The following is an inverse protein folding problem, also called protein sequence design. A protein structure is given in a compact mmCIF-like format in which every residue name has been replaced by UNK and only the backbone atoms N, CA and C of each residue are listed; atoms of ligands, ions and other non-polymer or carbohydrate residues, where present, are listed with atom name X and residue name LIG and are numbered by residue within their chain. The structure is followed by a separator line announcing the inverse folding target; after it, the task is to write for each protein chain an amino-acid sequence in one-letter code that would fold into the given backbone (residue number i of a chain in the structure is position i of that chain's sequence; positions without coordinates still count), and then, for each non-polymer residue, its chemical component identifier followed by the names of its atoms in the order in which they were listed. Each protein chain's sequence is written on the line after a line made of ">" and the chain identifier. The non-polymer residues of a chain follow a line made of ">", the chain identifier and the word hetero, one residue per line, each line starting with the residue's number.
data_IF_372430823073
#
_entry.id   IF_372430823073
#
_cell.length_a   1.000
_cell.length_b   1.000
_cell.length_c   1.000
_cell.angle_alpha   90.00
_cell.angle_beta   90.00
_cell.angle_gamma   90.00
#
_symmetry.space_group_name_H-M   'P 1'
#
loop_
_entity.id
_entity.type
_entity.pdbx_description
1 polymer ?
#
# COMPACT_ATOMS: atom_id res chain seq x y z
N UNK A 1 23.98 -24.19 9.63
CA UNK A 1 24.78 -23.94 11.13
C UNK A 1 23.65 -22.12 10.56
N UNK A 2 22.64 -22.52 11.23
CA UNK A 2 21.85 -20.69 11.24
C UNK A 2 22.13 -19.67 12.56
N UNK A 3 23.19 -18.95 12.33
CA UNK A 3 23.61 -18.13 13.13
C UNK A 3 22.56 -17.76 14.47
N UNK A 4 23.01 -17.58 15.01
CA UNK A 4 21.97 -16.71 16.42
C UNK A 4 21.91 -15.46 16.21
N UNK A 5 20.75 -15.16 15.06
CA UNK A 5 20.61 -14.30 14.85
C UNK A 5 18.84 -13.60 15.89
N UNK A 6 18.90 -13.14 16.50
CA UNK A 6 17.78 -12.52 17.07
C UNK A 6 16.46 -12.53 16.17
N UNK A 7 15.43 -12.72 16.47
CA UNK A 7 15.00 -12.80 15.23
C UNK A 7 14.20 -11.28 15.49
N UNK A 8 13.78 -11.29 14.10
CA UNK A 8 13.40 -9.58 13.78
C UNK A 8 11.83 -9.45 14.32
N UNK A 9 11.41 -9.18 15.04
CA UNK A 9 9.55 -8.65 15.96
C UNK A 9 9.10 -7.85 14.33
N UNK A 10 7.92 -8.32 14.16
CA UNK A 10 7.01 -7.91 13.57
C UNK A 10 5.68 -7.39 14.61
N UNK A 11 5.07 -6.30 14.18
CA UNK A 11 3.90 -5.98 14.80
C UNK A 11 2.59 -5.67 13.35
N UNK A 12 1.52 -6.02 13.94
CA UNK A 12 0.38 -6.26 12.43
C UNK A 12 -0.33 -5.26 12.92
N UNK A 13 -1.06 -4.05 12.31
CA UNK A 13 -2.38 -3.19 12.19
C UNK A 13 -3.25 -3.48 11.21
N UNK A 14 -3.97 -3.61 11.80
CA UNK A 14 -5.36 -4.40 10.91
C UNK A 14 -5.26 -5.45 10.81
N UNK A 15 -6.64 -6.20 10.94
CA UNK A 15 -6.74 -7.72 11.23
C UNK A 15 -8.21 -8.24 9.83
N UNK A 16 -7.88 -7.18 8.58
CA UNK A 16 -8.93 -7.84 7.88
C UNK A 16 -8.38 -8.55 6.64
N UNK A 17 -9.03 -8.96 5.54
CA UNK A 17 -7.97 -10.38 4.58
C UNK A 17 -6.40 -9.82 4.40
N UNK A 18 -5.93 -8.97 4.28
CA UNK A 18 -4.17 -9.03 3.96
C UNK A 18 -3.86 -9.33 5.60
N UNK A 19 -4.52 -8.72 6.89
CA UNK A 19 -3.95 -8.77 7.87
C UNK A 19 -3.62 -10.28 8.78
N UNK A 20 -4.56 -10.78 7.62
CA UNK A 20 -5.87 -12.38 8.51
C UNK A 20 -4.17 -13.43 7.50
N UNK A 21 -4.09 -12.75 6.32
CA UNK A 21 -2.96 -13.59 5.51
C UNK A 21 -1.54 -13.54 6.08
N UNK A 22 -1.36 -12.61 6.59
CA UNK A 22 0.32 -11.90 6.78
C UNK A 22 0.19 -12.27 8.37
N UNK A 23 -0.76 -12.48 9.66
CA UNK A 23 -0.33 -12.84 10.13
C UNK A 23 -0.44 -14.50 10.42
N UNK A 24 -1.23 -15.07 9.39
CA UNK A 24 -1.27 -16.65 8.95
C UNK A 24 0.33 -17.44 8.81
N UNK A 25 1.01 -16.44 7.52
CA UNK A 25 2.26 -16.44 7.40
C UNK A 25 3.17 -16.45 8.57
N UNK A 26 3.02 -15.61 9.14
CA UNK A 26 4.03 -14.82 10.12
C UNK A 26 4.07 -16.16 11.54
N UNK A 27 2.85 -16.49 12.00
CA UNK A 27 2.54 -18.01 12.97
C UNK A 27 3.29 -19.29 12.28
N UNK A 28 3.20 -19.50 10.96
CA UNK A 28 3.55 -20.47 10.30
C UNK A 28 4.90 -20.80 9.99
N UNK A 29 4.96 -19.88 8.80
CA UNK A 29 6.71 -19.58 8.39
C UNK A 29 7.62 -19.04 8.60
N UNK A 30 7.32 -17.76 9.51
CA UNK A 30 7.86 -16.51 10.32
C UNK A 30 8.81 -16.85 11.06
N UNK A 31 8.92 -18.16 11.98
CA UNK A 31 10.06 -18.18 12.47
C UNK A 31 11.46 -19.30 11.90
N UNK A 32 10.89 -19.77 10.67
CA UNK A 32 12.18 -20.33 10.02
C UNK A 32 12.81 -19.61 8.96
N UNK A 33 12.17 -18.54 9.01
CA UNK A 33 12.73 -16.68 8.62
C UNK A 33 13.54 -16.09 9.24
N UNK A 34 13.81 -16.03 10.55
CA UNK A 34 14.30 -15.60 11.47
C UNK A 34 12.72 -14.15 12.07
N UNK A 35 11.68 -14.63 11.66
CA UNK A 35 10.60 -13.51 11.85
C UNK A 35 10.34 -14.19 13.58
N UNK A 36 9.45 -12.83 14.16
CA UNK A 36 8.31 -13.26 15.23
C UNK A 36 7.08 -12.62 15.13
N UNK A 37 6.03 -12.95 15.33
CA UNK A 37 5.08 -11.85 15.08
C UNK A 37 4.87 -11.72 16.73
N UNK A 38 4.77 -9.93 16.98
CA UNK A 38 4.95 -9.28 18.67
C UNK A 38 3.59 -9.22 18.79
N UNK A 39 2.99 -8.51 18.09
CA UNK A 39 1.61 -8.25 18.50
C UNK A 39 0.91 -7.92 16.79
N UNK A 40 -0.69 -8.30 17.19
CA UNK A 40 -1.37 -7.97 16.20
C UNK A 40 -2.57 -6.77 16.52
N UNK A 41 -2.79 -5.82 16.35
CA UNK A 41 -3.62 -4.73 16.55
C UNK A 41 -5.05 -4.45 15.39
N UNK A 42 -6.19 -4.51 15.75
CA UNK A 42 -7.46 -3.88 15.39
C UNK A 42 -8.00 -3.00 15.82
N UNK A 43 -8.81 -2.05 15.13
CA UNK A 43 -10.13 -1.10 15.86
C UNK A 43 -10.86 -2.09 16.66
N UNK A 44 -11.55 -3.08 15.96
CA UNK A 44 -12.72 -4.11 16.40
C UNK A 44 -11.78 -5.31 16.93
N UNK A 45 -11.29 -5.22 18.14
CA UNK A 45 -10.73 -6.16 18.74
C UNK A 45 -11.15 -7.79 18.64
N UNK A 46 -12.75 -7.89 18.11
CA UNK A 46 -13.97 -8.91 18.04
C UNK A 46 -13.09 -9.24 17.29
N UNK A 47 -13.09 -8.89 15.87
CA UNK A 47 -12.32 -9.42 14.92
C UNK A 47 -10.80 -10.86 15.05
N UNK A 48 -10.34 -10.36 15.72
CA UNK A 48 -9.15 -11.18 16.27
C UNK A 48 -9.67 -12.65 17.42
N UNK A 49 -10.65 -12.58 17.64
CA UNK A 49 -11.22 -13.34 18.37
C UNK A 49 -11.46 -14.96 18.46
N UNK A 50 -10.40 -15.67 19.03
CA UNK A 50 -10.35 -17.25 18.29
C UNK A 50 -9.24 -17.34 17.59
N UNK A 51 -9.34 -15.99 17.09
CA UNK A 51 -7.96 -16.39 15.45
C UNK A 51 -6.62 -15.78 15.64
N UNK A 52 -6.17 -14.95 17.17
CA UNK A 52 -5.25 -14.36 17.07
C UNK A 52 -4.89 -14.96 18.98
N UNK A 53 -3.67 -15.76 19.35
CA UNK A 53 -3.54 -15.62 20.28
C UNK A 53 -3.75 -14.48 21.37
N UNK A 54 -3.97 -14.41 22.31
CA UNK A 54 -4.82 -13.03 23.53
C UNK A 54 -3.45 -12.30 23.62
N UNK A 55 -2.36 -13.34 24.23
CA UNK A 55 -1.14 -12.34 24.23
C UNK A 55 -0.78 -12.11 23.19
N UNK A 56 -0.50 -12.11 21.91
CA UNK A 56 -0.67 -11.18 20.69
C UNK A 56 -1.88 -9.90 20.58
N UNK A 57 -2.93 -10.28 21.06
CA UNK A 57 -3.62 -9.12 20.77
C UNK A 57 -3.70 -8.00 21.23
N UNK A 58 -3.16 -6.81 20.83
CA UNK A 58 -2.33 -5.60 21.32
C UNK A 58 -4.00 -4.61 21.79
N UNK A 59 -4.00 -4.43 22.61
CA UNK A 59 -5.44 -3.74 23.02
C UNK A 59 -5.35 -2.20 22.65
N UNK A 60 -4.54 -1.16 22.87
CA UNK A 60 -4.11 0.53 22.40
C UNK A 60 -3.14 0.12 21.93
N UNK A 61 -2.86 0.51 20.56
CA UNK A 61 -1.62 0.83 19.66
C UNK A 61 -0.85 1.70 20.21
N UNK A 62 -1.22 2.89 21.17
CA UNK A 62 -0.29 3.72 21.62
C UNK A 62 0.93 2.93 23.20
N UNK A 63 0.78 1.62 23.19
CA UNK A 63 0.96 0.61 23.92
C UNK A 63 2.30 -0.52 23.05
N UNK A 64 2.21 -0.05 21.56
CA UNK A 64 2.79 -0.48 20.43
C UNK A 64 4.45 -1.05 21.23
N UNK A 65 4.49 0.31 22.29
CA UNK A 65 6.59 0.52 22.60
C UNK A 65 6.32 -0.91 23.28
N UNK A 66 5.74 -0.93 24.29
CA UNK A 66 6.20 -2.11 25.18
C UNK A 66 6.21 -3.41 24.36
N UNK A 67 6.10 -3.99 23.07
CA UNK A 67 6.04 -5.19 22.75
C UNK A 67 7.53 -5.23 21.61
N UNK A 68 8.27 -3.90 21.74
CA UNK A 68 9.53 -3.86 21.34
C UNK A 68 9.52 -4.50 19.46
N UNK A 69 8.58 -3.97 19.01
CA UNK A 69 8.41 -4.02 17.25
C UNK A 69 9.99 -3.66 16.72
N UNK A 70 10.63 -4.35 15.77
CA UNK A 70 11.29 -4.07 14.61
C UNK A 70 10.78 -3.35 13.58
N UNK A 71 9.36 -3.97 13.26
CA UNK A 71 8.80 -3.34 11.97
C UNK A 71 7.65 -3.61 12.49
N UNK A 72 6.63 -2.78 11.86
CA UNK A 72 5.36 -2.71 11.95
C UNK A 72 4.57 -2.35 10.71
N UNK A 73 3.68 -3.32 10.31
CA UNK A 73 3.00 -3.47 8.70
C UNK A 73 1.82 -2.79 9.29
N UNK A 74 1.49 -1.87 8.44
CA UNK A 74 -0.06 -1.14 8.43
C UNK A 74 -0.73 -1.89 7.01
N UNK A 75 -1.84 -2.48 7.65
CA UNK A 75 -3.05 -2.96 6.67
C UNK A 75 -4.65 -2.72 7.50
N UNK A 76 -4.30 -1.75 7.80
CA UNK A 76 -5.81 -0.92 8.18
C UNK A 76 -6.73 0.12 6.81
N UNK A 77 -5.86 0.72 7.46
CA UNK A 77 -6.57 2.31 6.94
C UNK A 77 -6.10 3.44 6.55
N UNK A 78 -5.63 3.88 5.48
CA UNK A 78 -4.62 5.98 5.66
C UNK A 78 -4.80 6.80 7.26
N UNK A 79 -5.69 6.34 7.75
CA UNK A 79 -6.49 6.87 9.23
C UNK A 79 -5.02 6.88 10.31
N UNK A 80 -4.70 5.54 10.33
CA UNK A 80 -3.86 4.97 11.02
C UNK A 80 -2.12 5.24 10.34
N UNK A 81 -1.66 5.67 9.74
CA UNK A 81 -0.72 6.49 9.37
C UNK A 81 -0.53 7.75 9.42
N UNK A 82 -1.66 8.57 9.16
CA UNK A 82 -2.15 10.14 9.33
C UNK A 82 -1.96 10.01 11.13
N UNK A 83 -2.65 9.19 12.15
CA UNK A 83 -3.24 9.23 13.12
C UNK A 83 -1.27 9.20 14.29
N UNK A 84 -1.07 7.30 13.66
CA UNK A 84 -0.22 7.05 14.84
C UNK A 84 1.15 6.49 13.90
N UNK A 85 1.48 6.89 12.66
CA UNK A 85 3.01 6.97 11.82
C UNK A 85 3.54 7.03 12.09
N UNK A 86 3.88 8.11 12.24
CA UNK A 86 4.82 9.19 13.51
C UNK A 86 5.07 8.41 14.72
N UNK A 87 4.25 8.20 15.42
CA UNK A 87 4.72 7.70 16.86
C UNK A 87 5.36 5.92 16.76
N UNK A 88 4.22 5.04 15.72
CA UNK A 88 5.05 4.37 14.89
C UNK A 88 6.63 4.17 14.98
N UNK A 89 7.17 5.20 14.22
CA UNK A 89 8.47 5.63 14.03
C UNK A 89 9.30 5.65 15.19
N UNK A 90 8.57 6.05 15.82
CA UNK A 90 9.75 6.27 17.44
C UNK A 90 9.86 5.50 18.19
N UNK A 91 9.44 3.72 17.85
CA UNK A 91 9.81 2.29 18.50
C UNK A 91 10.34 1.75 16.91
N UNK A 92 9.94 1.70 15.72
CA UNK A 92 10.40 0.93 14.52
C UNK A 92 10.12 1.32 13.23
N UNK A 93 10.67 0.22 12.17
CA UNK A 93 10.58 0.72 10.80
C UNK A 93 8.96 0.32 10.61
N UNK A 94 8.34 1.17 9.52
CA UNK A 94 6.90 1.42 9.60
C UNK A 94 7.00 0.79 7.77
N UNK A 95 6.19 -0.54 7.23
CA UNK A 95 5.42 -0.48 6.34
C UNK A 95 4.24 0.09 6.10
N UNK A 96 4.22 0.98 5.43
CA UNK A 96 2.96 1.73 5.04
C UNK A 96 2.27 0.83 3.85
N UNK A 97 0.88 0.25 4.18
CA UNK A 97 -0.12 -0.58 3.14
C UNK A 97 -0.68 -0.09 2.35
N UNK A 98 -1.21 1.49 2.77
CA UNK A 98 -2.14 2.26 2.76
C UNK A 98 -1.34 3.53 2.32
N UNK A 99 -0.81 4.03 1.06
CA UNK A 99 0.11 4.71 0.71
C UNK A 99 -0.66 5.87 0.36
N UNK A 100 -2.23 5.80 -0.07
CA UNK A 100 -3.02 6.76 0.33
C UNK A 100 -3.02 7.93 1.09
N UNK A 101 -2.50 7.25 2.08
CA UNK A 101 -2.20 8.28 3.29
C UNK A 101 -0.92 9.67 2.88
N UNK A 102 -0.44 9.28 2.16
CA UNK A 102 0.74 10.26 1.41
C UNK A 102 0.58 11.05 0.33
N UNK A 103 -0.86 11.41 -0.10
CA UNK A 103 -1.64 12.06 -0.58
C UNK A 103 -1.91 13.31 -0.20
N UNK A 104 -1.62 13.26 1.33
CA UNK A 104 -1.31 14.83 2.16
C UNK A 104 -0.15 14.69 2.69
N UNK A 105 0.08 16.12 2.22
CA UNK A 105 1.60 16.55 2.23
C UNK A 105 1.82 16.61 3.65
N UNK A 106 1.15 16.95 4.37
CA UNK A 106 1.37 17.01 6.07
C UNK A 106 1.39 15.86 6.53
N UNK A 107 1.46 15.09 5.97
CA UNK A 107 1.61 13.64 6.35
C UNK A 107 2.55 12.88 5.75
N UNK A 108 3.07 13.11 4.78
CA UNK A 108 4.01 12.77 4.22
C UNK A 108 5.14 13.39 4.88
N UNK A 109 5.49 14.96 4.85
CA UNK A 109 6.39 15.52 5.73
C UNK A 109 6.65 14.65 7.13
N UNK A 110 5.97 14.44 7.88
CA UNK A 110 5.46 14.27 9.46
C UNK A 110 6.09 12.95 9.52
N UNK A 111 5.98 12.01 8.33
CA UNK A 111 6.56 10.50 8.46
C UNK A 111 8.08 10.95 8.20
N UNK A 112 8.47 11.77 7.02
CA UNK A 112 9.84 12.10 6.58
C UNK A 112 10.81 12.52 7.85
N UNK A 113 10.38 13.42 8.66
CA UNK A 113 10.74 14.37 10.05
C UNK A 113 10.98 13.01 10.63
N UNK A 114 9.84 12.41 11.56
CA UNK A 114 9.61 11.60 12.36
C UNK A 114 11.02 10.53 12.10
N UNK A 115 10.82 9.89 10.76
CA UNK A 115 11.86 8.77 10.22
C UNK A 115 13.19 9.13 10.12
N UNK A 116 13.84 10.47 10.03
CA UNK A 116 15.02 11.12 10.43
C UNK A 116 15.02 11.35 11.77
N UNK A 117 14.60 11.68 12.86
CA UNK A 117 14.80 12.34 14.10
C UNK A 117 14.98 11.01 14.71
N UNK A 118 13.96 9.47 14.52
CA UNK A 118 14.38 8.11 14.99
C UNK A 118 14.83 7.45 14.75
N UNK A 119 15.58 6.91 13.16
CA UNK A 119 16.30 6.61 12.78
C UNK A 119 15.79 5.50 12.20
N UNK A 120 14.33 5.48 11.79
CA UNK A 120 13.42 4.08 11.53
C UNK A 120 12.94 4.91 10.26
N UNK A 121 13.30 3.38 9.07
CA UNK A 121 12.96 3.82 7.68
C UNK A 121 11.30 3.63 7.62
N UNK A 122 10.59 4.06 6.89
CA UNK A 122 9.12 4.30 5.94
C UNK A 122 9.18 3.69 4.95
N UNK A 123 8.52 2.07 4.48
CA UNK A 123 8.49 1.50 3.55
C UNK A 123 7.06 1.56 2.98
N UNK A 124 7.18 1.72 1.52
CA UNK A 124 5.75 2.09 0.79
C UNK A 124 5.52 0.58 0.25
N UNK A 125 4.42 -0.54 0.56
CA UNK A 125 3.70 -1.79 0.03
C UNK A 125 3.54 -1.61 -1.57
N UNK A 126 4.17 -1.86 -2.80
CA UNK A 126 3.76 -1.60 -3.72
C UNK A 126 2.26 -2.19 -4.48
N UNK A 127 2.24 -3.10 -3.89
CA UNK A 127 0.35 -3.32 -3.78
C UNK A 127 0.35 -4.17 -4.72
N UNK A 128 -0.72 -3.69 -5.64
CA UNK A 128 -0.66 -3.90 -7.24
C UNK A 128 -0.30 -3.38 -8.21
N UNK A 129 0.63 -2.21 -8.13
CA UNK A 129 2.10 -1.44 -9.22
C UNK A 129 2.21 -2.90 -9.86
N UNK A 130 2.47 -2.76 -11.09
CA UNK A 130 3.61 -3.24 -11.63
C UNK A 130 4.55 -2.65 -12.15
N UNK A 131 5.80 -2.67 -12.25
CA UNK A 131 6.93 -1.53 -12.80
C UNK A 131 7.15 -0.77 -11.79
N UNK A 132 7.45 -0.81 -10.30
CA UNK A 132 7.90 -0.16 -9.46
C UNK A 132 9.03 0.55 -9.79
N UNK A 133 9.65 -0.50 -10.13
CA UNK A 133 11.21 0.30 -10.13
C UNK A 133 11.59 1.10 -11.36
N UNK A 134 10.85 0.30 -12.91
CA UNK A 134 11.42 0.98 -13.93
C UNK A 134 10.56 2.63 -14.27
N UNK A 135 9.28 2.98 -13.58
CA UNK A 135 9.13 3.94 -13.26
C UNK A 135 9.80 4.48 -12.33
N UNK A 136 10.00 4.69 -11.31
CA UNK A 136 10.67 5.26 -10.46
C UNK A 136 12.50 5.69 -11.37
N UNK A 137 12.94 4.64 -12.06
CA UNK A 137 14.33 5.24 -12.83
C UNK A 137 14.14 5.27 -14.15
N UNK A 138 12.97 5.67 -14.46
CA UNK A 138 12.67 6.28 -15.48
C UNK A 138 12.40 8.38 -15.31
N UNK A 139 11.36 8.36 -14.29
CA UNK A 139 11.33 9.59 -13.35
C UNK A 139 12.97 10.06 -13.22
N UNK A 140 13.70 9.19 -12.50
CA UNK A 140 14.92 10.31 -11.90
C UNK A 140 15.92 10.04 -12.95
N UNK A 141 15.80 9.88 -14.41
CA UNK A 141 16.42 10.20 -15.70
C UNK A 141 15.79 10.80 -16.53
N UNK A 142 14.91 11.68 -15.99
CA UNK A 142 14.04 13.26 -16.29
C UNK A 142 13.22 12.41 -17.97
N UNK A 143 13.56 10.73 -18.10
CA UNK A 143 12.72 10.39 -19.36
C UNK A 143 10.83 10.30 -19.02
N UNK A 144 10.30 10.58 -17.51
CA UNK A 144 8.85 10.50 -17.57
C UNK A 144 7.94 11.71 -17.58
N UNK A 145 6.86 11.68 -18.80
CA UNK A 145 6.10 13.04 -18.90
C UNK A 145 4.65 12.54 -18.46
N UNK A 146 4.65 11.72 -18.77
CA UNK A 146 3.05 11.13 -18.04
C UNK A 146 3.06 10.03 -17.45
N UNK A 147 2.01 9.67 -16.76
CA UNK A 147 1.44 8.45 -15.97
C UNK A 147 0.01 8.58 -15.51
N UNK A 148 -0.73 7.57 -16.30
CA UNK A 148 -1.95 6.91 -15.65
C UNK A 148 -1.81 5.92 -15.11
N UNK A 149 -3.10 5.72 -14.19
CA UNK A 149 -3.52 4.15 -13.85
C UNK A 149 -5.05 4.46 -13.30
N UNK A 150 -5.05 2.81 -14.61
CA UNK A 150 -6.86 2.85 -14.59
C UNK A 150 -6.86 1.52 -13.77
N UNK A 151 -7.92 2.10 -12.94
CA UNK A 151 -8.37 -0.06 -11.75
C UNK A 151 -9.51 0.20 -12.32
N UNK A 152 -10.08 -0.98 -13.27
CA UNK A 152 -11.33 -1.25 -13.15
C UNK A 152 -11.81 -2.72 -12.50
N UNK A 153 -13.16 -2.87 -11.70
CA UNK A 153 -13.61 -3.60 -10.75
C UNK A 153 -15.52 -3.32 -10.70
N UNK A 154 -15.77 -4.93 -10.38
CA UNK A 154 -16.75 -4.17 -10.15
C UNK A 154 -17.12 -3.72 -9.25
N UNK A 155 -18.82 -3.14 -9.34
CA UNK A 155 -19.19 -2.02 -8.02
C UNK A 155 -19.14 -2.16 -7.21
N UNK A 156 -19.49 -3.22 -6.69
CA UNK A 156 -19.41 -4.22 -5.45
C UNK A 156 -18.34 -3.98 -4.55
N UNK A 157 -17.24 -4.02 -4.98
CA UNK A 157 -15.52 -4.02 -4.95
C UNK A 157 -15.47 -2.41 -4.24
N UNK A 158 -15.97 -1.42 -4.93
CA UNK A 158 -15.47 -0.05 -4.66
C UNK A 158 -15.65 -0.03 -2.61
N UNK A 159 -15.10 1.40 -2.25
CA UNK A 159 -15.57 1.79 -0.52
C UNK A 159 -15.32 3.35 -1.03
N UNK A 160 -16.07 3.88 -1.92
CA UNK A 160 -15.79 5.40 -1.80
C UNK A 160 -16.64 5.99 -0.46
N UNK A 161 -16.03 7.68 -0.45
CA UNK A 161 -16.42 8.18 0.85
C UNK A 161 -16.87 9.27 -0.14
N UNK A 162 -17.51 10.18 0.31
CA UNK A 162 -17.71 11.76 -0.15
C UNK A 162 -18.26 11.94 -1.41
N UNK A 163 -18.38 12.52 -2.24
CA UNK A 163 -18.89 12.72 -3.47
C UNK A 163 -18.81 11.60 -4.33
N UNK A 164 -18.60 10.50 -3.85
CA UNK A 164 -17.66 9.59 -5.09
C UNK A 164 -18.78 8.43 -4.51
N UNK A 165 -19.09 8.47 -3.40
CA UNK A 165 -20.18 7.18 -2.33
C UNK A 165 -21.53 7.54 -3.57
N UNK A 166 -21.83 8.65 -3.85
CA UNK A 166 -23.43 8.87 -4.81
C UNK A 166 -23.08 8.56 -6.05
N UNK A 167 -21.95 8.27 -6.74
CA UNK A 167 -21.57 8.31 -7.90
C UNK A 167 -22.48 6.81 -8.30
N UNK A 168 -23.66 6.57 -9.24
CA UNK A 168 -23.99 5.52 -9.85
C UNK A 168 -23.46 4.83 -10.89
N UNK A 169 -23.24 3.67 -11.31
CA UNK A 169 -22.45 3.06 -12.75
C UNK A 169 -23.95 2.91 -13.22
N UNK A 170 -23.68 4.19 -14.40
CA UNK A 170 -25.67 4.02 -15.21
C UNK A 170 -25.41 2.74 -16.27
N UNK A 171 -24.23 2.43 -17.12
CA UNK A 171 -24.39 1.25 -17.62
C UNK A 171 -23.27 0.26 -17.15
N UNK A 172 -22.87 -1.00 -18.22
CA UNK A 172 -22.30 -2.07 -18.15
C UNK A 172 -20.64 -1.19 -17.38
N UNK A 173 -19.99 -0.64 -18.27
CA UNK A 173 -18.84 -0.13 -17.55
C UNK A 173 -18.61 1.46 -17.84
N UNK A 174 -18.53 1.88 -16.52
CA UNK A 174 -18.73 3.95 -16.35
C UNK A 174 -17.75 4.39 -15.04
N UNK A 175 -17.18 4.85 -16.00
CA UNK A 175 -15.86 5.98 -15.43
C UNK A 175 -16.24 6.66 -13.86
N UNK A 176 -16.36 6.62 -12.89
CA UNK A 176 -16.58 7.29 -11.78
C UNK A 176 -15.58 8.32 -11.41
N UNK A 177 -14.27 8.63 -11.86
CA UNK A 177 -13.28 9.13 -11.26
C UNK A 177 -12.14 9.50 -12.44
N UNK A 178 -11.66 10.74 -13.25
CA UNK A 178 -10.54 10.77 -13.81
C UNK A 178 -10.30 11.97 -13.40
N UNK A 179 -8.94 11.92 -12.92
CA UNK A 179 -8.27 13.23 -12.77
C UNK A 179 -6.82 12.96 -11.68
N UNK A 180 -6.41 14.28 -11.22
CA UNK A 180 -4.84 14.02 -10.20
C UNK A 180 -5.19 12.78 -9.17
N UNK A 181 -4.11 11.93 -8.73
CA UNK A 181 -4.74 10.74 -7.69
C UNK A 181 -4.79 11.72 -6.51
N UNK A 182 -4.01 13.00 -6.15
CA UNK A 182 -3.87 13.80 -4.66
C UNK A 182 -6.25 13.91 -4.36
N UNK A 183 -6.89 13.60 -5.91
CA UNK A 183 -7.72 14.05 -5.70
C UNK A 183 -8.98 13.49 -5.06
N UNK A 184 -7.96 12.16 -5.90
CA UNK A 184 -9.09 10.38 -5.73
C UNK A 184 -9.16 10.02 -3.91
N UNK A 185 -7.50 10.31 -3.19
CA UNK A 185 -6.91 9.17 -2.46
C UNK A 185 -8.72 9.82 -0.94
N UNK A 186 -9.04 10.91 -0.83
CA UNK A 186 -9.64 11.45 0.24
C UNK A 186 -11.18 10.31 -0.12
N UNK A 187 -11.42 10.05 -1.07
CA UNK A 187 -12.99 9.58 -1.56
C UNK A 187 -12.84 8.31 -2.34
N UNK A 188 -11.76 7.69 -2.04
CA UNK A 188 -11.93 6.00 -2.23
C UNK A 188 -10.33 6.05 -1.79
N UNK A 189 -10.16 5.71 -0.49
CA UNK A 189 -8.94 5.28 0.08
C UNK A 189 -8.09 4.07 0.22
N UNK A 190 -9.26 3.13 -0.06
CA UNK A 190 -9.14 2.02 0.26
C UNK A 190 -8.53 1.24 -1.42
N UNK A 191 -9.19 1.96 -2.22
CA UNK A 191 -9.22 2.27 -3.53
C UNK A 191 -7.77 2.04 -4.66
N UNK A 192 -7.32 4.00 -4.18
CA UNK A 192 -6.72 4.62 -4.56
C UNK A 192 -4.68 3.50 -4.72
N UNK A 193 -4.91 2.67 -3.73
CA UNK A 193 -3.36 2.65 -3.02
C UNK A 193 -2.47 2.56 -4.27
N UNK A 194 -2.90 1.58 -5.45
CA UNK A 194 -2.18 1.26 -6.71
C UNK A 194 -1.56 2.48 -7.43
N UNK A 195 -2.43 3.46 -7.38
CA UNK A 195 -2.22 5.10 -8.19
C UNK A 195 -1.65 5.80 -6.80
N UNK A 196 -1.65 5.66 -5.45
CA UNK A 196 -1.50 6.05 -4.72
C UNK A 196 0.61 5.80 -5.02
N UNK A 197 0.88 4.71 -4.87
CA UNK A 197 2.15 3.89 -4.98
C UNK A 197 2.83 4.59 -6.37
N UNK A 198 2.09 4.45 -7.69
CA UNK A 198 2.18 4.91 -8.70
C UNK A 198 2.52 6.30 -8.59
N UNK A 199 2.35 7.27 -8.00
CA UNK A 199 2.25 8.61 -7.71
C UNK A 199 3.77 9.13 -6.73
N UNK A 200 3.97 7.94 -5.74
CA UNK A 200 5.21 7.60 -4.98
C UNK A 200 6.46 7.37 -5.63
N UNK A 201 6.31 6.55 -7.03
CA UNK A 201 7.22 5.73 -7.83
C UNK A 201 7.47 6.89 -8.69
N UNK A 202 6.73 7.84 -9.59
CA UNK A 202 7.15 8.75 -10.09
C UNK A 202 6.93 10.66 -9.26
N UNK A 203 8.36 10.74 -8.47
CA UNK A 203 8.13 11.73 -8.08
C UNK A 203 8.20 13.27 -8.65
N UNK A 204 8.43 13.44 -10.07
CA UNK A 204 8.70 14.04 -11.04
C UNK A 204 6.97 14.64 -11.47
N UNK A 205 6.12 13.69 -11.10
CA UNK A 205 4.79 13.84 -11.49
C UNK A 205 3.90 14.01 -10.22
N UNK A 206 3.97 13.22 -8.71
CA UNK A 206 3.78 12.94 -7.85
C UNK A 206 2.15 13.03 -7.90
N UNK A 207 1.69 13.35 -7.19
CA UNK A 207 0.16 13.06 -6.89
C UNK A 207 -0.64 13.90 -7.65
N UNK A 208 -0.18 15.19 -8.24
CA UNK A 208 -1.00 16.20 -8.95
C UNK A 208 -0.47 16.58 -10.11
N UNK A 209 -0.09 15.14 -11.05
CA UNK A 209 0.08 14.94 -12.13
C UNK A 209 0.00 13.61 -12.78
N UNK A 210 0.36 12.78 -11.38
CA UNK A 210 -0.32 11.18 -12.21
C UNK A 210 -1.50 11.24 -12.12
N UNK A 211 -2.21 10.38 -13.19
CA UNK A 211 -3.98 10.27 -13.30
C UNK A 211 -4.47 9.29 -13.17
N UNK A 212 -5.24 9.44 -12.24
CA UNK A 212 -5.72 7.74 -11.40
C UNK A 212 -7.23 7.87 -12.26
N UNK A 213 -7.74 6.61 -12.79
CA UNK A 213 -8.69 6.62 -13.07
C UNK A 213 -9.57 5.00 -12.38
N UNK A 214 -10.57 5.82 -12.21
CA UNK A 214 -11.75 4.70 -11.41
C UNK A 214 -12.88 3.62 -12.59
N UNK A 215 -13.18 2.91 -12.60
CA UNK A 215 -14.16 2.10 -13.77
C UNK A 215 -14.74 1.08 -12.67
N UNK A 216 -15.74 1.32 -13.13
CA UNK A 216 -17.19 0.61 -12.36
C UNK A 216 -17.24 -0.31 -13.58
N UNK A 217 -17.28 -2.09 -13.42
CA UNK A 217 -17.40 -2.87 -14.85
C UNK A 217 -18.28 -3.84 -14.38
N UNK A 218 -19.62 -3.88 -14.76
CA UNK A 218 -20.01 -4.92 -14.25
C UNK A 218 -19.80 -6.29 -14.94
N UNK A 219 -18.60 -6.44 -15.80
CA UNK A 219 -18.27 -7.88 -16.51
C UNK A 219 -17.03 -8.54 -15.37
N UNK A 220 -16.77 -7.47 -14.55
CA UNK A 220 -15.27 -8.00 -14.07
C UNK A 220 -15.90 -8.54 -12.98
N UNK A 221 -16.34 -9.89 -12.45
CA UNK A 221 -17.28 -10.50 -11.44
C UNK A 221 -16.50 -10.58 -10.51
N UNK A 222 -15.23 -11.22 -10.88
CA UNK A 222 -13.66 -11.68 -9.79
C UNK A 222 -12.83 -11.39 -10.25
N UNK A 223 -12.41 -10.34 -10.98
CA UNK A 223 -11.29 -9.96 -10.76
C UNK A 223 -11.15 -8.47 -10.82
N UNK A 224 -10.08 -8.05 -10.35
CA UNK A 224 -9.63 -6.35 -10.76
C UNK A 224 -8.89 -6.48 -12.10
N UNK A 225 -8.98 -5.29 -12.56
CA UNK A 225 -8.16 -4.87 -13.87
C UNK A 225 -7.56 -3.71 -13.98
N UNK A 226 -6.09 -3.58 -13.61
CA UNK A 226 -5.34 -2.25 -13.41
C UNK A 226 -4.46 -2.60 -15.10
N UNK A 227 -4.70 -0.86 -15.48
CA UNK A 227 -3.97 -0.61 -16.65
C UNK A 227 -2.62 0.09 -16.01
N UNK A 228 -1.28 0.39 -16.53
CA UNK A 228 -0.12 1.31 -16.43
C UNK A 228 0.07 1.99 -17.54
N UNK A 229 -0.26 3.47 -18.00
CA UNK A 229 -0.03 3.82 -19.20
C UNK A 229 1.30 4.82 -18.65
N UNK A 230 2.27 4.91 -19.63
CA UNK A 230 3.29 5.80 -19.31
C UNK A 230 3.80 6.17 -20.57
N UNK A 231 4.45 7.63 -21.20
CA UNK A 231 5.26 8.42 -21.68
C UNK A 231 6.31 9.15 -21.41
N UNK A 232 7.00 8.93 -22.44
CA UNK A 232 8.49 9.98 -21.95
C UNK A 232 8.49 10.93 -22.88
N UNK A 233 9.47 11.90 -22.95
CA UNK A 233 9.60 13.23 -23.75
C UNK A 233 9.30 12.93 -25.39
N UNK A 234 8.97 13.75 -25.88
CA UNK A 234 9.24 13.85 -27.63
C UNK A 234 10.91 13.65 -28.14
N UNK A 235 10.51 12.47 -28.74
CA UNK A 235 12.41 12.40 -29.02
C UNK A 235 12.67 13.16 -30.59
N UNK A 236 13.78 13.31 -31.21
CA UNK A 236 14.06 13.94 -32.11
C UNK A 236 13.18 14.04 -33.55
N UNK A 237 12.99 12.61 -33.52
CA UNK A 237 11.05 12.31 -34.59
C UNK A 237 10.07 12.58 -34.56
N UNK A 238 9.66 13.11 -33.11
CA UNK A 238 8.86 13.96 -32.71
C UNK A 238 8.00 12.78 -31.99
N UNK A 239 7.93 11.02 -32.03
CA UNK A 239 7.85 10.06 -31.35
C UNK A 239 8.34 10.45 -30.11
N UNK A 240 7.08 9.67 -28.71
CA UNK A 240 8.07 9.50 -27.64
C UNK A 240 7.86 7.73 -26.97
N UNK A 241 8.62 7.66 -26.39
CA UNK A 241 8.79 6.33 -25.73
C UNK A 241 6.98 6.00 -24.78
N UNK A 242 6.88 4.64 -24.81
CA UNK A 242 5.68 5.10 -24.46
C UNK A 242 5.64 3.36 -23.68
N UNK A 243 5.00 2.98 -22.94
CA UNK A 243 5.07 1.85 -22.21
C UNK A 243 3.12 1.24 -21.72
N UNK A 244 2.61 0.86 -22.17
CA UNK A 244 1.20 0.17 -21.45
C UNK A 244 1.15 -1.50 -21.18
N UNK A 245 0.67 -1.49 -20.03
CA UNK A 245 0.64 -2.85 -18.78
C UNK A 245 -0.83 -3.03 -19.30
N UNK A 246 -1.11 -4.39 -19.08
CA UNK A 246 -2.45 -4.82 -18.58
C UNK A 246 -2.19 -5.56 -17.63
N UNK A 247 -2.73 -5.44 -16.01
CA UNK A 247 -2.54 -6.44 -15.44
C UNK A 247 -4.10 -7.07 -14.69
N UNK A 248 -4.17 -8.34 -15.40
CA UNK A 248 -5.69 -9.28 -14.68
C UNK A 248 -5.07 -9.89 -12.95
N UNK A 249 -6.02 -9.46 -12.32
CA UNK A 249 -5.66 -9.56 -10.86
C UNK A 249 -7.18 -10.10 -10.50
N UNK A 250 -7.24 -12.50 -10.25
CA UNK A 250 -8.37 -12.47 -9.55
C UNK A 250 -8.81 -12.19 -8.05
N UNK A 251 -10.53 -11.63 -8.01
CA UNK A 251 -10.36 -11.56 -6.31
C UNK A 251 -11.68 -12.11 -6.57
N UNK A 252 -12.29 -12.28 -5.27
CA UNK A 252 -13.37 -12.82 -4.87
C UNK A 252 -14.40 -11.04 -5.05
N UNK A 253 -15.75 -11.81 -5.11
CA UNK A 253 -16.86 -10.96 -5.23
C UNK A 253 -17.03 -9.86 -4.10
N UNK A 254 -16.95 -8.67 -4.46
CA UNK A 254 -16.90 -7.86 -4.03
C UNK A 254 -16.02 -7.12 -2.84
N UNK A 255 -14.75 -7.85 -3.04
CA UNK A 255 -13.40 -7.86 -2.37
C UNK A 255 -12.99 -5.93 -3.09
N UNK A 256 -11.64 -5.70 -1.99
CA UNK A 256 -10.99 -4.49 -2.33
C UNK A 256 -9.73 -4.73 -2.71
N UNK A 257 -9.32 -5.92 -2.75
CA UNK A 257 -7.96 -6.52 -2.97
C UNK A 257 -7.89 -8.24 -3.17
N UNK A 258 -7.46 -7.76 -4.63
CA UNK A 258 -7.02 -9.18 -5.49
C UNK A 258 -6.17 -10.50 -5.14
N UNK A 259 -5.92 -11.48 -5.04
CA UNK A 259 -4.67 -12.16 -4.35
C UNK A 259 -3.75 -12.48 -4.78
N UNK A 260 -3.29 -11.58 -5.84
CA UNK A 260 -1.96 -11.57 -6.06
C UNK A 260 -1.75 -10.54 -5.07
N UNK A 261 -2.33 -9.51 -4.88
CA UNK A 261 -1.73 -8.57 -4.03
C UNK A 261 -1.14 -8.88 -2.70
N UNK A 262 -2.11 -9.84 -2.22
CA UNK A 262 -1.90 -10.62 -0.45
C UNK A 262 -0.16 -11.38 -0.89
N UNK A 263 0.31 -11.56 -1.32
CA UNK A 263 1.93 -12.63 -1.64
C UNK A 263 2.77 -11.09 -2.16
N UNK A 264 2.10 -10.27 -2.90
CA UNK A 264 2.95 -8.87 -2.73
C UNK A 264 3.36 -8.51 -1.61
N UNK A 265 2.49 -7.92 -0.65
CA UNK A 265 2.61 -7.86 0.71
C UNK A 265 3.13 -8.51 1.55
N UNK A 266 3.44 -10.00 1.58
CA UNK A 266 4.33 -10.71 2.33
C UNK A 266 5.75 -10.47 1.35
N UNK A 267 5.75 -10.51 0.56
CA UNK A 267 7.67 -10.29 -0.35
C UNK A 267 7.93 -8.62 -0.16
N UNK A 268 7.08 -7.51 0.22
CA UNK A 268 7.46 -6.66 0.67
C UNK A 268 8.02 -6.36 2.14
N UNK A 269 7.04 -6.89 3.19
CA UNK A 269 7.63 -7.60 4.80
C UNK A 269 8.68 -8.66 4.28
N UNK A 270 9.22 -9.10 3.68
CA UNK A 270 10.58 -9.64 4.17
C UNK A 270 11.16 -8.97 3.07
N UNK A 271 11.23 -7.93 2.00
CA UNK A 271 11.98 -7.84 1.70
C UNK A 271 12.86 -5.78 2.98
N UNK A 272 11.56 -5.51 3.72
CA UNK A 272 11.65 -4.88 4.66
C UNK A 272 12.65 -5.30 5.60
N UNK A 273 12.29 -6.49 6.04
CA UNK A 273 13.44 -7.71 6.88
C UNK A 273 15.22 -7.79 6.51
N UNK A 274 15.47 -7.67 5.18
CA UNK A 274 16.26 -8.04 4.90
C UNK A 274 17.35 -6.67 4.69
N UNK A 275 16.54 -5.96 3.90
CA UNK A 275 16.89 -4.79 3.40
C UNK A 275 17.41 -3.79 4.21
N UNK A 276 19.26 -2.85 4.31
CA UNK A 276 19.48 -2.50 4.81
C UNK A 276 18.81 -1.24 5.28
N UNK A 277 18.18 -0.86 6.28
CA UNK A 277 16.82 0.53 6.43
C UNK A 277 17.65 1.80 6.46
N UNK A 278 17.94 2.84 6.12
CA UNK A 278 17.69 4.10 5.98
C UNK A 278 16.88 4.85 6.16
N UNK A 279 16.86 6.13 7.17
CA UNK A 279 15.54 6.85 7.51
C UNK A 279 14.97 7.53 5.63
N UNK A 280 13.63 7.42 5.87
CA UNK A 280 13.30 8.18 4.28
C UNK A 280 12.47 7.15 4.11
N UNK A 281 11.44 7.56 3.05
CA UNK A 281 10.71 7.03 2.44
C UNK A 281 11.17 5.95 1.42
N UNK A 282 10.67 4.48 1.28
CA UNK A 282 11.60 3.67 0.39
C UNK A 282 10.13 3.03 0.02
N UNK A 283 10.18 2.37 -1.03
CA UNK A 283 9.53 1.19 -1.85
C UNK A 283 10.15 -0.51 -1.36
N UNK A 284 9.12 -1.00 -0.84
CA UNK A 284 9.25 -2.79 -0.59
C UNK A 284 9.18 -3.60 -1.44
#
# INVERSE_FOLDING_TARGET
>A
MALDQVPRKVGIVGYGRLGQSLVSHLLTQGPELGLELVFVWNRDPGRMAGSVPPSLQLQNLAALGERHPDLVVEVAHPKIIHESGAEILRYAHLLVGSPSALAEQATEQRLLEASHRWGHAVFVARGALWGTDDITRLDKAGGLQSLRVTMATHPDGFRLEGPLATAHSTGPRTVLYEGPVRGLCPFAPRNSNTMAAAALAAPSLGFDRVIGVLVADFSLKDMHVVDVELSGPPGPTGRSFAVHTHRENPAEPGAVTGSATVTAFWRSLLGCCQLPSKPGIHFC
#
